data_IF_015746186325
#
_entry.id   IF_015746186325
#
_cell.length_a   1.000
_cell.length_b   1.000
_cell.length_c   1.000
_cell.angle_alpha   90.00
_cell.angle_beta   90.00
_cell.angle_gamma   90.00
#
_symmetry.space_group_name_H-M   'P 1'
#
loop_
_entity.id
_entity.type
_entity.pdbx_description
1 polymer ?
#
# COMPACT_ATOMS: atom_id res chain seq x y z
N UNK A 1 5.43 55.02 58.69
CA UNK A 1 5.11 54.93 57.73
C UNK A 1 6.06 55.23 56.35
N UNK A 2 5.76 53.42 55.97
CA UNK A 2 6.43 53.42 54.90
C UNK A 2 6.45 51.60 54.42
N UNK A 3 5.28 51.43 53.74
CA UNK A 3 4.33 49.99 53.30
C UNK A 3 5.44 49.54 52.16
N UNK A 4 6.21 48.22 52.49
CA UNK A 4 6.98 47.92 51.42
C UNK A 4 6.25 46.33 51.12
N UNK A 5 5.64 46.44 49.55
CA UNK A 5 5.03 45.42 49.56
C UNK A 5 5.96 44.86 48.60
N UNK A 6 6.30 43.66 49.34
CA UNK A 6 7.01 42.73 48.43
C UNK A 6 6.39 41.59 47.40
N UNK A 7 6.01 41.85 46.26
CA UNK A 7 5.72 41.28 44.72
C UNK A 7 6.64 39.90 44.70
N UNK A 8 5.63 38.37 45.29
CA UNK A 8 6.02 37.20 44.93
C UNK A 8 5.95 37.20 43.49
N UNK A 9 7.13 37.47 42.88
CA UNK A 9 7.26 36.77 41.34
C UNK A 9 6.91 35.37 41.26
N UNK A 10 5.53 34.38 40.90
CA UNK A 10 5.73 33.04 40.33
C UNK A 10 5.86 33.43 39.00
N UNK A 11 7.66 32.47 38.75
CA UNK A 11 7.76 32.23 37.70
C UNK A 11 6.97 31.20 37.30
N UNK A 12 6.35 31.24 36.12
CA UNK A 12 5.76 30.20 35.22
C UNK A 12 6.75 29.69 34.27
N UNK A 13 7.54 28.64 34.68
CA UNK A 13 7.96 28.28 33.26
C UNK A 13 7.29 27.49 32.28
N UNK A 14 7.36 28.15 31.33
CA UNK A 14 7.24 27.42 30.19
C UNK A 14 8.09 26.50 29.18
N UNK A 15 7.99 24.88 29.38
CA UNK A 15 8.43 24.15 28.77
C UNK A 15 7.91 24.38 27.45
N UNK A 16 9.15 24.70 26.95
CA UNK A 16 9.15 24.83 25.50
C UNK A 16 9.43 23.06 24.75
N UNK A 17 8.48 22.83 24.63
CA UNK A 17 8.52 21.29 23.68
C UNK A 17 9.11 21.62 22.05
N UNK A 18 9.84 20.49 22.25
CA UNK A 18 10.38 20.14 20.87
C UNK A 18 9.78 19.03 20.52
N UNK A 19 9.08 19.09 19.74
CA UNK A 19 8.12 16.96 19.79
C UNK A 19 9.33 16.60 18.04
N UNK A 20 10.36 15.86 18.99
CA UNK A 20 10.76 14.91 17.65
C UNK A 20 10.48 13.73 17.90
N UNK A 21 10.04 13.55 16.63
CA UNK A 21 8.77 11.93 16.52
C UNK A 21 9.29 10.99 16.47
N UNK A 22 9.20 10.13 17.92
CA UNK A 22 9.73 8.69 17.81
C UNK A 22 9.46 7.69 16.17
N UNK A 23 10.50 7.03 15.91
CA UNK A 23 10.07 5.89 15.20
C UNK A 23 10.57 4.60 15.81
N UNK A 24 9.84 3.62 15.40
CA UNK A 24 9.40 2.46 15.87
C UNK A 24 9.93 1.26 14.50
N UNK A 25 10.51 -0.26 15.46
CA UNK A 25 10.54 -1.06 14.43
C UNK A 25 9.88 -2.52 15.39
N UNK A 26 9.61 -3.28 14.72
CA UNK A 26 8.96 -4.75 15.39
C UNK A 26 9.73 -5.52 14.84
N UNK A 27 9.68 -6.86 15.40
CA UNK A 27 10.70 -8.09 14.56
C UNK A 27 9.39 -8.68 14.16
N UNK A 28 8.39 -8.32 13.95
CA UNK A 28 7.12 -9.11 13.16
C UNK A 28 5.86 -7.85 13.07
N UNK A 29 5.68 -7.90 12.26
CA UNK A 29 4.35 -6.88 11.70
C UNK A 29 2.56 -7.05 11.59
N UNK A 30 3.15 -8.42 10.96
CA UNK A 30 1.49 -9.51 10.05
C UNK A 30 1.91 -10.35 11.10
N UNK A 31 0.88 -10.76 11.27
CA UNK A 31 0.69 -12.42 12.40
C UNK A 31 -0.79 -12.82 12.36
N UNK A 32 -0.90 -14.28 13.16
CA UNK A 32 -2.15 -14.55 13.25
C UNK A 32 -2.13 -14.04 14.40
N UNK A 33 -3.44 -14.25 15.71
CA UNK A 33 -3.79 -14.49 16.62
C UNK A 33 -3.20 -15.55 18.05
N UNK A 34 -2.48 -14.88 18.45
CA UNK A 34 -1.80 -15.52 19.73
C UNK A 34 -2.88 -16.98 20.70
N UNK A 35 -2.52 -17.92 20.22
CA UNK A 35 -3.55 -18.96 20.90
C UNK A 35 -2.86 -19.20 22.38
N UNK A 36 -3.69 -19.49 22.95
CA UNK A 36 -3.37 -19.94 24.52
C UNK A 36 -3.41 -21.22 24.55
N UNK A 37 -2.20 -22.02 24.84
CA UNK A 37 -1.96 -23.62 24.80
C UNK A 37 -2.83 -24.03 26.33
N UNK A 38 -3.01 -24.81 26.41
CA UNK A 38 -3.76 -25.88 27.35
C UNK A 38 -2.93 -25.83 28.94
N UNK A 39 -1.91 -25.39 28.45
CA UNK A 39 -0.87 -25.10 30.14
C UNK A 39 -0.73 -23.85 30.40
N UNK A 40 -1.99 -22.75 29.94
CA UNK A 40 -1.86 -21.75 29.68
C UNK A 40 -0.77 -20.45 29.25
N UNK A 41 -0.08 -21.39 28.85
CA UNK A 41 0.91 -20.12 27.76
C UNK A 41 1.01 -19.95 26.39
N UNK A 42 1.31 -19.05 26.01
CA UNK A 42 1.45 -18.84 24.76
C UNK A 42 2.54 -19.08 23.79
N UNK A 43 2.89 -19.10 22.32
CA UNK A 43 3.84 -19.65 22.05
C UNK A 43 4.96 -18.61 21.72
N UNK A 44 6.69 -18.77 21.86
CA UNK A 44 7.63 -17.73 22.13
C UNK A 44 7.53 -17.46 20.60
N UNK A 45 7.08 -17.99 19.53
CA UNK A 45 6.98 -17.62 17.72
C UNK A 45 6.16 -16.42 18.01
N UNK A 46 5.24 -16.26 19.01
CA UNK A 46 3.98 -15.41 18.68
C UNK A 46 4.50 -14.48 19.63
N UNK A 47 5.44 -14.12 19.94
CA UNK A 47 5.85 -12.68 20.61
C UNK A 47 6.45 -11.87 19.88
N UNK A 48 5.38 -10.55 19.95
CA UNK A 48 6.03 -9.58 19.28
C UNK A 48 7.24 -8.78 20.09
N UNK A 49 8.42 -8.48 19.73
CA UNK A 49 9.12 -6.90 19.92
C UNK A 49 9.04 -6.04 19.16
N UNK A 50 8.49 -4.74 20.10
CA UNK A 50 8.90 -3.20 19.69
C UNK A 50 9.94 -2.64 20.28
N UNK A 51 10.72 -2.01 19.29
CA UNK A 51 11.65 -0.78 19.86
C UNK A 51 11.78 0.51 19.51
N UNK A 52 11.79 1.38 20.37
CA UNK A 52 12.18 2.59 19.62
C UNK A 52 13.64 2.94 18.98
N UNK A 53 13.89 3.03 17.73
CA UNK A 53 14.90 4.51 17.30
C UNK A 53 15.27 5.15 18.71
N UNK A 54 16.04 5.24 18.87
CA UNK A 54 16.24 6.62 20.02
C UNK A 54 16.52 7.81 19.04
N UNK A 55 15.84 9.13 19.37
CA UNK A 55 16.19 10.25 18.80
C UNK A 55 17.54 10.82 18.68
N UNK A 56 17.59 11.30 17.73
CA UNK A 56 19.26 12.49 17.53
C UNK A 56 19.86 12.88 18.58
N UNK A 57 18.43 14.15 19.32
CA UNK A 57 19.01 14.93 20.27
C UNK A 57 18.71 14.10 21.75
N UNK A 58 18.48 12.66 21.88
CA UNK A 58 18.27 11.94 23.07
C UNK A 58 19.76 12.40 23.72
N UNK A 59 19.56 12.74 25.31
CA UNK A 59 20.52 12.92 25.80
C UNK A 59 21.06 11.45 26.69
N UNK A 60 22.35 11.01 26.32
CA UNK A 60 22.79 9.50 26.80
C UNK A 60 23.19 9.61 28.22
N UNK A 61 23.48 10.73 29.15
CA UNK A 61 23.60 10.70 30.33
C UNK A 61 22.10 10.38 31.44
N UNK A 62 20.64 11.28 30.50
CA UNK A 62 19.78 11.42 31.43
C UNK A 62 19.24 9.55 31.64
N UNK A 63 18.46 9.55 32.81
CA UNK A 63 17.35 8.26 32.89
C UNK A 63 16.14 8.73 32.20
N UNK A 64 16.10 7.17 31.77
CA UNK A 64 14.99 6.99 30.70
C UNK A 64 13.88 6.24 31.61
N UNK A 65 12.44 6.58 31.53
CA UNK A 65 11.33 6.54 31.76
C UNK A 65 10.41 5.80 30.38
N UNK A 66 9.94 4.74 30.37
CA UNK A 66 9.10 4.36 28.75
C UNK A 66 7.80 4.30 29.53
N UNK A 67 7.03 4.62 28.40
CA UNK A 67 5.48 4.56 28.65
C UNK A 67 5.34 4.29 27.21
N UNK A 68 4.77 2.64 26.67
CA UNK A 68 4.35 1.78 25.99
C UNK A 68 2.53 2.06 25.71
N UNK A 69 2.41 2.44 24.55
CA UNK A 69 0.38 1.91 24.67
C UNK A 69 0.13 1.67 23.40
N UNK A 70 -0.70 0.91 23.25
CA UNK A 70 -1.46 -0.05 22.18
C UNK A 70 -2.80 -0.04 22.17
N UNK A 71 -3.13 1.26 21.16
CA UNK A 71 -5.12 1.68 20.80
C UNK A 71 -5.03 2.72 21.72
N UNK A 72 -3.97 3.24 22.76
CA UNK A 72 -4.37 4.35 23.14
C UNK A 72 -4.59 4.02 24.88
N UNK A 73 -4.38 2.41 25.19
CA UNK A 73 -4.32 2.00 26.15
C UNK A 73 -2.68 1.40 26.81
N UNK A 74 -2.82 1.42 28.46
CA UNK A 74 -1.22 0.61 28.50
C UNK A 74 -1.93 -0.72 29.33
N UNK A 75 -3.01 -0.58 29.69
CA UNK A 75 -3.75 -1.75 30.70
C UNK A 75 -3.63 -2.98 29.03
N UNK A 76 -2.90 -4.29 29.44
CA UNK A 76 -3.33 -5.72 28.88
C UNK A 76 -5.27 -6.15 28.91
N UNK A 77 -5.42 -6.65 27.66
CA UNK A 77 -6.80 -7.46 27.99
C UNK A 77 -7.69 -6.59 27.02
N UNK A 78 -7.20 -6.27 25.86
CA UNK A 78 -8.24 -5.61 24.72
C UNK A 78 -7.78 -5.98 23.50
N UNK A 79 -7.55 -7.56 23.58
CA UNK A 79 -6.81 -8.13 21.96
C UNK A 79 -5.13 -8.53 22.18
N UNK A 80 -4.97 -8.12 23.14
CA UNK A 80 -3.64 -7.94 23.58
C UNK A 80 -3.10 -7.99 25.06
N UNK A 81 -1.79 -8.95 25.25
CA UNK A 81 -1.33 -8.93 26.75
C UNK A 81 0.46 -9.14 26.71
N UNK A 82 0.19 -9.31 28.20
CA UNK A 82 1.95 -8.88 28.74
C UNK A 82 2.39 -10.33 28.61
N UNK A 83 3.50 -11.08 28.45
CA UNK A 83 4.18 -12.07 29.02
C UNK A 83 4.50 -11.70 30.70
N UNK A 84 4.34 -12.60 31.21
CA UNK A 84 4.17 -12.98 32.98
C UNK A 84 5.51 -11.78 33.50
N UNK A 85 5.07 -11.12 34.50
CA UNK A 85 6.22 -10.41 34.79
C UNK A 85 6.91 -9.39 33.62
N UNK A 86 6.58 -8.85 32.68
CA UNK A 86 6.70 -7.80 32.11
C UNK A 86 5.71 -6.23 32.11
N UNK A 87 5.81 -5.58 32.07
CA UNK A 87 5.48 -3.99 31.51
C UNK A 87 5.39 -3.22 30.64
N UNK A 88 4.47 -2.51 30.52
CA UNK A 88 4.31 -1.27 29.02
C UNK A 88 5.61 -0.64 29.60
N UNK A 89 6.57 -0.40 30.44
CA UNK A 89 7.33 0.37 30.81
C UNK A 89 8.59 0.17 30.92
N UNK A 90 8.92 -1.15 30.08
CA UNK A 90 10.24 -1.58 29.80
C UNK A 90 10.87 -0.71 28.69
N UNK A 91 12.23 -0.31 28.44
CA UNK A 91 12.51 0.08 26.91
C UNK A 91 12.51 -0.44 25.35
N UNK A 92 11.97 -2.00 25.42
CA UNK A 92 11.02 -2.08 24.71
C UNK A 92 9.79 -3.08 24.98
N UNK A 93 8.66 -3.01 24.34
CA UNK A 93 7.88 -3.63 24.23
C UNK A 93 7.73 -5.07 24.11
N UNK A 94 7.29 -5.82 24.87
CA UNK A 94 7.17 -7.45 24.38
C UNK A 94 5.66 -7.92 24.85
N UNK A 95 5.05 -7.96 23.41
CA UNK A 95 3.39 -8.08 23.65
C UNK A 95 3.06 -9.60 22.68
N UNK A 96 2.19 -10.25 23.03
CA UNK A 96 1.10 -11.19 22.16
C UNK A 96 -0.37 -10.37 21.94
N UNK A 97 -0.43 -10.52 20.90
CA UNK A 97 -1.58 -9.69 20.46
C UNK A 97 -2.75 -11.11 20.30
N UNK A 98 -3.75 -11.61 20.85
CA UNK A 98 -4.85 -12.53 20.80
C UNK A 98 -6.03 -12.21 20.28
N UNK A 99 -6.12 -11.53 18.95
CA UNK A 99 -7.45 -11.06 18.76
C UNK A 99 -7.11 -10.79 17.19
N UNK A 100 -7.82 -10.66 16.19
CA UNK A 100 -7.94 -9.83 15.17
C UNK A 100 -8.32 -8.38 14.72
N UNK A 101 -7.40 -7.88 14.41
CA UNK A 101 -7.43 -6.22 13.79
C UNK A 101 -6.14 -5.78 13.55
N UNK A 102 -6.04 -4.17 13.79
CA UNK A 102 -4.99 -3.40 13.37
C UNK A 102 -4.86 -3.23 15.00
N UNK A 103 -3.65 -2.52 15.46
CA UNK A 103 -2.91 -1.99 15.91
C UNK A 103 -1.88 -0.89 16.11
N UNK A 104 -2.59 0.49 16.66
CA UNK A 104 -1.84 1.53 17.36
C UNK A 104 -1.09 1.07 18.32
N UNK A 105 0.28 1.66 18.08
CA UNK A 105 1.61 1.42 18.77
C UNK A 105 1.80 2.88 18.96
N UNK A 106 2.20 3.26 20.63
CA UNK A 106 2.49 4.66 20.72
C UNK A 106 3.79 4.49 21.93
N UNK A 107 4.27 5.28 22.12
CA UNK A 107 5.88 5.46 23.47
C UNK A 107 5.51 7.06 23.45
N UNK A 108 5.25 7.24 25.19
CA UNK A 108 5.68 8.45 25.37
C UNK A 108 7.42 7.69 26.22
N UNK A 109 8.48 8.15 26.07
CA UNK A 109 9.75 8.71 26.49
C UNK A 109 10.50 9.97 27.18
N UNK A 110 10.22 9.28 28.56
CA UNK A 110 10.93 10.94 29.38
C UNK A 110 12.26 10.58 30.13
N UNK A 111 13.20 11.72 29.15
CA UNK A 111 14.40 11.67 29.86
C UNK A 111 14.74 12.67 30.97
N UNK A 112 15.03 12.01 32.11
CA UNK A 112 15.37 13.23 33.18
C UNK A 112 17.20 13.29 33.09
N UNK A 113 17.52 14.56 33.05
CA UNK A 113 19.08 14.66 33.21
C UNK A 113 19.00 15.62 34.87
N UNK A 114 19.60 15.08 35.82
CA UNK A 114 20.12 15.68 36.97
C UNK A 114 21.53 16.82 36.66
N UNK A 115 21.26 17.90 36.44
CA UNK A 115 22.11 18.89 36.83
C UNK A 115 22.49 19.70 38.27
N UNK A 116 24.31 19.34 38.68
CA UNK A 116 24.51 20.60 39.56
C UNK A 116 24.69 21.64 39.53
N UNK A 117 23.52 22.38 39.97
CA UNK A 117 24.16 24.16 39.89
C UNK A 117 23.98 24.68 41.56
N UNK A 118 25.36 24.92 41.24
CA UNK A 118 25.54 25.49 43.01
C UNK A 118 25.83 24.30 44.00
N UNK A 119 25.44 24.17 44.99
CA UNK A 119 24.99 23.73 46.14
C UNK A 119 23.47 22.55 45.88
N UNK A 120 22.64 22.81 45.10
CA UNK A 120 21.25 22.30 44.31
C UNK A 120 21.47 21.18 43.18
N UNK A 121 20.52 20.19 43.38
CA UNK A 121 20.34 19.68 42.08
C UNK A 121 19.26 20.11 41.59
N UNK A 122 19.13 20.22 40.31
CA UNK A 122 18.27 20.53 39.21
C UNK A 122 17.69 19.58 38.25
N UNK A 123 16.54 19.09 38.13
CA UNK A 123 15.95 18.60 37.61
C UNK A 123 15.91 18.74 36.07
N UNK A 124 15.81 18.66 35.30
CA UNK A 124 15.47 18.79 33.57
C UNK A 124 15.10 17.68 33.19
N UNK A 125 13.62 17.78 33.01
CA UNK A 125 13.40 16.59 31.99
C UNK A 125 12.66 16.66 30.30
N UNK A 126 13.08 15.77 29.56
CA UNK A 126 12.67 16.07 27.95
C UNK A 126 11.78 14.85 27.97
N UNK A 127 10.70 15.19 27.34
CA UNK A 127 9.72 14.30 26.85
C UNK A 127 9.52 14.07 25.39
N UNK A 128 9.79 13.11 25.24
CA UNK A 128 9.36 12.40 23.42
C UNK A 128 8.47 11.25 23.53
N UNK A 129 7.43 11.67 22.54
CA UNK A 129 6.34 11.13 21.98
C UNK A 129 6.33 10.66 20.36
N UNK A 130 5.90 9.55 19.84
CA UNK A 130 5.47 9.35 19.13
C UNK A 130 4.41 8.05 18.63
N UNK A 131 3.86 7.92 17.26
CA UNK A 131 2.65 7.29 17.50
C UNK A 131 2.87 6.47 15.80
N UNK A 132 2.54 5.09 15.89
CA UNK A 132 2.34 4.62 14.74
C UNK A 132 0.86 3.88 14.30
N UNK A 133 0.20 4.32 13.61
CA UNK A 133 -1.21 3.87 13.52
C UNK A 133 -1.20 2.94 12.57
N UNK A 134 -1.93 1.85 13.18
CA UNK A 134 -1.83 0.10 12.63
C UNK A 134 -0.75 -0.72 12.34
N UNK A 135 0.05 -0.18 13.30
CA UNK A 135 1.52 -0.67 13.33
C UNK A 135 1.75 -2.08 12.75
N UNK A 136 0.63 -2.97 13.31
CA UNK A 136 0.69 -4.06 14.14
C UNK A 136 -0.33 -4.68 13.31
N UNK A 137 -0.52 -5.58 12.39
CA UNK A 137 -1.72 -6.55 11.76
C UNK A 137 -2.04 -8.03 12.22
N UNK A 138 -3.13 -8.09 12.57
CA UNK A 138 -3.81 -9.62 13.62
C UNK A 138 -4.38 -9.95 12.82
N UNK A 139 -4.42 -11.23 11.56
CA UNK A 139 -5.66 -11.39 10.76
C UNK A 139 -5.34 -12.81 11.16
N UNK A 140 -6.45 -13.51 10.30
CA UNK A 140 -6.93 -14.98 11.06
C UNK A 140 -6.53 -15.67 9.45
N UNK A 141 -6.23 -16.73 10.06
CA UNK A 141 -5.63 -17.77 8.60
C UNK A 141 -7.51 -18.74 8.25
N UNK A 142 -7.90 -18.76 6.82
CA UNK A 142 -8.91 -19.51 6.47
C UNK A 142 -8.29 -20.64 6.06
N UNK A 143 -8.31 -21.72 6.99
CA UNK A 143 -7.74 -23.23 5.99
C UNK A 143 -8.61 -23.66 4.96
N UNK A 144 -10.26 -23.71 5.29
CA UNK A 144 -11.05 -24.00 4.92
C UNK A 144 -11.26 -23.31 3.12
N UNK A 145 -10.55 -22.22 3.18
CA UNK A 145 -10.82 -21.06 1.76
C UNK A 145 -9.36 -21.36 1.00
N UNK A 146 -8.37 -21.98 1.86
CA UNK A 146 -7.11 -22.17 1.05
C UNK A 146 -7.46 -23.77 0.66
N UNK A 147 -7.81 -24.62 1.33
CA UNK A 147 -8.24 -25.87 0.97
C UNK A 147 -9.13 -25.58 -0.36
N UNK A 148 -10.10 -25.01 -0.09
CA UNK A 148 -10.85 -24.66 -1.62
C UNK A 148 -9.74 -24.36 -3.19
N UNK A 149 -9.17 -23.24 -2.77
CA UNK A 149 -8.61 -22.48 -3.49
C UNK A 149 -7.48 -23.69 -4.40
N UNK A 150 -6.84 -24.45 -3.45
CA UNK A 150 -5.60 -25.40 -3.75
C UNK A 150 -6.34 -26.59 -4.32
N UNK A 151 -7.46 -26.80 -4.45
CA UNK A 151 -8.00 -28.38 -5.02
C UNK A 151 -7.31 -28.51 -6.49
N UNK A 152 -7.38 -29.36 -6.78
CA UNK A 152 -7.10 -30.08 -8.11
C UNK A 152 -7.86 -30.94 -9.21
N UNK A 153 -8.26 -30.95 -10.58
CA UNK A 153 -6.99 -29.72 -11.10
C UNK A 153 -7.86 -28.54 -11.14
N UNK A 154 -8.43 -28.21 -10.97
CA UNK A 154 -8.85 -26.63 -10.97
C UNK A 154 -9.95 -26.42 -9.63
N UNK A 155 -9.98 -25.27 -8.72
CA UNK A 155 -10.85 -25.06 -8.00
C UNK A 155 -12.20 -25.03 -7.91
N UNK A 156 -12.98 -25.49 -7.01
CA UNK A 156 -14.47 -25.07 -7.09
C UNK A 156 -14.63 -23.94 -6.50
N UNK A 157 -14.73 -22.70 -7.87
CA UNK A 157 -14.79 -21.52 -7.52
C UNK A 157 -15.67 -20.75 -6.85
N UNK A 158 -17.27 -21.47 -7.12
CA UNK A 158 -18.89 -21.63 -6.93
C UNK A 158 -18.61 -21.47 -5.24
N UNK A 159 -17.87 -22.44 -4.86
CA UNK A 159 -17.69 -23.01 -2.87
C UNK A 159 -16.83 -21.82 -2.73
N UNK A 160 -16.04 -21.81 -3.29
CA UNK A 160 -15.14 -20.47 -2.67
C UNK A 160 -15.60 -18.88 -2.65
N UNK A 161 -16.12 -18.72 -3.45
CA UNK A 161 -16.93 -17.53 -3.56
C UNK A 161 -17.91 -17.69 -2.82
N UNK A 162 -18.75 -18.43 -2.41
CA UNK A 162 -19.85 -18.68 -1.18
C UNK A 162 -19.04 -18.92 0.16
N UNK A 163 -18.13 -19.50 0.39
CA UNK A 163 -17.60 -19.32 1.49
C UNK A 163 -16.84 -18.50 2.23
N UNK A 164 -16.42 -17.65 1.57
CA UNK A 164 -15.43 -16.33 1.61
C UNK A 164 -16.34 -15.21 1.75
N UNK A 165 -17.89 -15.28 1.23
CA UNK A 165 -19.32 -14.52 1.51
C UNK A 165 -19.18 -14.19 3.14
N UNK A 166 -19.38 -15.85 3.28
CA UNK A 166 -20.28 -16.07 4.83
C UNK A 166 -18.68 -15.43 5.99
N UNK A 167 -17.57 -15.52 5.42
CA UNK A 167 -16.56 -15.03 6.09
C UNK A 167 -16.55 -13.34 6.29
N UNK A 168 -16.62 -13.22 4.76
CA UNK A 168 -16.52 -11.33 4.60
C UNK A 168 -17.74 -10.61 5.68
N UNK A 169 -18.93 -11.09 5.91
CA UNK A 169 -19.95 -10.36 6.87
C UNK A 169 -20.15 -10.75 8.11
N UNK A 170 -19.14 -11.81 9.08
CA UNK A 170 -18.92 -12.09 9.95
C UNK A 170 -18.38 -10.72 10.45
N UNK A 171 -18.91 -10.38 11.92
CA UNK A 171 -18.37 -9.02 12.62
C UNK A 171 -16.85 -9.46 13.20
N UNK A 172 -16.17 -10.95 13.59
CA UNK A 172 -15.15 -10.84 14.09
C UNK A 172 -14.46 -10.82 12.60
N UNK A 173 -14.73 -10.42 11.40
CA UNK A 173 -13.85 -10.67 10.14
C UNK A 173 -13.51 -9.27 9.64
N UNK A 174 -14.47 -8.16 10.13
CA UNK A 174 -14.38 -6.85 9.71
C UNK A 174 -13.63 -5.96 8.76
N UNK A 175 -12.27 -6.40 9.72
CA UNK A 175 -11.65 -5.60 9.60
C UNK A 175 -10.17 -6.65 8.64
N UNK A 176 -10.49 -7.93 8.53
CA UNK A 176 -9.47 -8.86 7.83
C UNK A 176 -9.81 -8.77 6.24
N UNK A 177 -8.27 -8.25 5.58
CA UNK A 177 -8.64 -8.51 3.81
C UNK A 177 -8.62 -9.88 3.31
N UNK A 178 -8.44 -11.05 4.22
CA UNK A 178 -8.41 -11.95 3.99
C UNK A 178 -9.19 -12.71 3.44
N UNK A 179 -10.61 -12.66 3.56
CA UNK A 179 -12.02 -12.72 2.76
C UNK A 179 -12.20 -12.49 1.64
N UNK A 180 -11.87 -10.89 1.48
CA UNK A 180 -12.18 -10.58 0.45
C UNK A 180 -11.03 -11.10 -0.66
N UNK A 181 -9.96 -11.13 -0.17
CA UNK A 181 -9.24 -11.49 -1.49
C UNK A 181 -9.31 -13.29 -2.04
N UNK A 182 -9.65 -13.63 -1.11
CA UNK A 182 -10.38 -15.01 -1.78
C UNK A 182 -11.62 -15.06 -2.43
N UNK A 183 -12.50 -13.97 -1.97
CA UNK A 183 -13.52 -13.65 -2.95
C UNK A 183 -13.18 -13.16 -4.12
N UNK A 184 -11.94 -12.31 -4.50
CA UNK A 184 -11.66 -11.98 -5.83
C UNK A 184 -10.90 -12.87 -6.14
N UNK A 185 -10.19 -13.98 -5.80
CA UNK A 185 -9.66 -15.21 -6.72
C UNK A 185 -10.65 -15.72 -6.98
N UNK A 186 -11.71 -16.14 -6.38
CA UNK A 186 -13.35 -17.08 -6.65
C UNK A 186 -13.41 -16.44 -7.83
N UNK A 187 -14.01 -15.24 -7.55
CA UNK A 187 -14.96 -14.43 -9.01
C UNK A 187 -13.79 -14.40 -10.10
N UNK A 188 -12.51 -14.47 -9.91
CA UNK A 188 -11.61 -14.09 -11.55
C UNK A 188 -11.60 -15.75 -12.02
N UNK A 189 -11.72 -16.24 -10.65
CA UNK A 189 -11.49 -17.73 -11.41
C UNK A 189 -12.98 -18.17 -12.13
N UNK A 190 -14.08 -17.66 -11.40
CA UNK A 190 -15.40 -18.16 -12.39
C UNK A 190 -15.18 -17.06 -13.65
N UNK A 191 -15.04 -15.84 -14.04
CA UNK A 191 -14.42 -14.92 -15.00
C UNK A 191 -13.53 -15.98 -15.95
N UNK A 192 -12.34 -17.09 -15.60
CA UNK A 192 -11.44 -17.45 -16.43
C UNK A 192 -12.07 -18.94 -16.74
N UNK A 193 -13.23 -19.35 -16.13
CA UNK A 193 -13.44 -20.86 -16.90
C UNK A 193 -14.85 -20.57 -17.45
N UNK A 194 -15.50 -18.94 -17.81
CA UNK A 194 -16.43 -18.85 -18.58
C UNK A 194 -17.81 -19.31 -17.58
N UNK A 195 -17.60 -19.44 -16.49
CA UNK A 195 -18.95 -20.23 -15.73
C UNK A 195 -20.59 -18.77 -15.86
N UNK A 196 -21.31 -19.89 -16.52
CA UNK A 196 -22.53 -19.51 -17.50
C UNK A 196 -23.54 -19.58 -16.15
N UNK A 197 -23.37 -19.48 -14.74
CA UNK A 197 -24.58 -19.34 -14.19
C UNK A 197 -24.62 -17.67 -13.78
N UNK A 198 -26.51 -17.34 -14.18
CA UNK A 198 -26.80 -16.38 -14.01
C UNK A 198 -26.22 -15.29 -12.64
N UNK A 199 -25.78 -15.93 -11.34
CA UNK A 199 -25.29 -16.04 -10.60
C UNK A 199 -24.30 -14.78 -10.29
N UNK A 200 -23.59 -15.08 -11.13
CA UNK A 200 -22.03 -14.29 -11.15
C UNK A 200 -21.79 -13.81 -12.90
N UNK A 201 -22.81 -13.52 -13.37
CA UNK A 201 -22.81 -12.62 -14.47
C UNK A 201 -21.94 -11.13 -14.22
N UNK A 202 -21.86 -10.69 -13.28
CA UNK A 202 -21.07 -9.43 -12.74
C UNK A 202 -19.90 -10.15 -12.22
N UNK A 203 -19.56 -11.09 -12.23
CA UNK A 203 -18.31 -11.84 -11.91
C UNK A 203 -16.62 -10.97 -11.59
N UNK A 204 -16.21 -10.29 -13.07
CA UNK A 204 -15.46 -9.61 -13.02
C UNK A 204 -15.55 -7.89 -12.56
N UNK A 205 -16.77 -7.38 -12.16
CA UNK A 205 -17.03 -6.28 -10.87
C UNK A 205 -16.72 -6.43 -9.94
N UNK A 206 -17.38 -7.52 -9.59
CA UNK A 206 -17.35 -8.23 -7.86
C UNK A 206 -15.81 -8.46 -7.83
N UNK A 207 -15.07 -8.73 -8.69
CA UNK A 207 -13.37 -9.47 -8.60
C UNK A 207 -12.77 -8.21 -8.28
N UNK A 208 -13.02 -6.88 -8.93
CA UNK A 208 -12.70 -5.82 -8.38
C UNK A 208 -12.89 -5.07 -6.98
N UNK A 209 -13.78 -4.95 -7.25
CA UNK A 209 -14.70 -4.59 -5.65
C UNK A 209 -13.96 -5.59 -4.73
N UNK A 210 -14.20 -6.90 -4.66
CA UNK A 210 -14.08 -7.90 -3.58
C UNK A 210 -12.35 -7.05 -3.17
N UNK A 211 -11.65 -7.14 -4.26
CA UNK A 211 -9.78 -6.64 -4.45
C UNK A 211 -9.68 -5.34 -3.73
N UNK A 212 -10.71 -4.45 -3.94
CA UNK A 212 -10.50 -3.28 -3.78
C UNK A 212 -11.18 -3.03 -2.46
N UNK A 213 -11.94 -3.40 -1.84
CA UNK A 213 -12.21 -3.64 -0.61
C UNK A 213 -10.87 -5.05 0.35
N UNK A 214 -10.92 -5.21 0.02
CA UNK A 214 -9.30 -6.26 0.76
C UNK A 214 -8.32 -5.01 0.78
N UNK A 215 -7.93 -4.52 -0.15
CA UNK A 215 -6.91 -2.93 -0.06
C UNK A 215 -7.44 -1.73 0.81
N UNK A 216 -8.39 -1.58 0.72
CA UNK A 216 -8.68 -0.69 1.79
C UNK A 216 -8.70 -1.41 3.17
N UNK A 217 -8.89 -2.87 3.44
CA UNK A 217 -8.63 -2.94 4.74
C UNK A 217 -7.43 -3.43 5.05
N UNK A 218 -6.97 -3.60 4.22
CA UNK A 218 -4.96 -4.10 4.52
C UNK A 218 -4.19 -3.01 4.81
N UNK A 219 -4.16 -2.61 6.06
CA UNK A 219 -3.23 -1.85 6.82
C UNK A 219 -1.51 -2.01 6.81
N UNK A 220 -1.51 -3.07 6.57
CA UNK A 220 -0.17 -3.86 6.65
C UNK A 220 0.21 -4.74 5.69
N UNK A 221 -0.30 -4.40 4.64
CA UNK A 221 0.95 -5.02 3.82
C UNK A 221 0.25 -7.25 3.82
N UNK A 222 -0.71 -7.03 4.02
CA UNK A 222 -1.38 -8.60 3.80
C UNK A 222 -1.20 -9.22 2.28
N UNK A 223 -1.17 -7.84 1.34
CA UNK A 223 -1.80 -8.45 -0.02
C UNK A 223 0.08 -8.26 -0.34
N UNK A 224 0.50 -7.99 0.15
CA UNK A 224 2.28 -8.26 -0.41
C UNK A 224 2.72 -8.96 -0.03
N UNK A 225 2.35 -10.44 0.68
CA UNK A 225 3.21 -11.61 0.75
C UNK A 225 2.23 -12.37 -0.42
N UNK A 226 3.53 -13.37 -0.52
CA UNK A 226 3.84 -13.81 -1.99
C UNK A 226 2.82 -14.58 -2.60
N UNK A 227 1.27 -15.54 -1.70
CA UNK A 227 0.63 -15.80 -2.27
C UNK A 227 -0.97 -14.67 -3.12
N UNK A 228 -0.90 -13.74 -2.66
CA UNK A 228 -1.54 -12.42 -2.71
C UNK A 228 -0.94 -11.92 -4.15
N UNK A 229 0.53 -11.41 -3.88
CA UNK A 229 0.91 -10.79 -5.04
C UNK A 229 0.80 -11.76 -6.24
N UNK A 230 0.81 -13.30 -6.17
CA UNK A 230 1.04 -13.81 -7.32
C UNK A 230 -0.74 -13.72 -7.93
N UNK A 231 -1.52 -13.67 -7.25
CA UNK A 231 -2.99 -13.57 -7.57
C UNK A 231 -3.31 -12.12 -8.27
N UNK A 232 -2.63 -10.50 -7.66
CA UNK A 232 -2.76 -9.51 -8.11
C UNK A 232 -2.00 -9.59 -9.57
N UNK A 233 -0.94 -10.15 -9.86
CA UNK A 233 -0.22 -10.37 -11.03
C UNK A 233 -1.03 -11.10 -11.79
N UNK A 234 -1.96 -12.05 -11.31
CA UNK A 234 -2.40 -12.77 -12.41
C UNK A 234 -3.59 -11.84 -12.50
N UNK A 235 -4.67 -11.44 -11.44
CA UNK A 235 -5.85 -10.27 -12.01
C UNK A 235 -5.16 -9.44 -13.25
N UNK A 236 -3.77 -8.92 -12.71
CA UNK A 236 -3.61 -7.42 -14.04
C UNK A 236 -3.08 -8.56 -15.17
N UNK A 237 -2.41 -9.59 -15.20
CA UNK A 237 -2.46 -10.25 -16.66
C UNK A 237 -3.58 -10.72 -17.39
N UNK A 238 -4.67 -11.30 -16.66
CA UNK A 238 -5.81 -11.37 -17.33
C UNK A 238 -6.71 -10.47 -17.63
N UNK A 239 -6.83 -9.02 -17.18
CA UNK A 239 -6.92 -8.16 -17.71
C UNK A 239 -6.49 -7.30 -18.80
N UNK A 240 -4.63 -7.47 -18.66
CA UNK A 240 -4.19 -7.02 -19.91
C UNK A 240 -4.28 -7.44 -20.76
N UNK A 241 -3.68 -9.06 -20.82
CA UNK A 241 -3.50 -10.00 -21.93
C UNK A 241 -4.65 -10.37 -22.41
N UNK A 242 -6.02 -10.35 -21.66
CA UNK A 242 -6.83 -11.00 -22.40
C UNK A 242 -8.10 -9.87 -23.11
N UNK A 243 -7.67 -8.53 -22.65
CA UNK A 243 -8.69 -7.68 -22.99
C UNK A 243 -8.38 -6.62 -22.96
N UNK A 244 -6.83 -6.01 -22.76
CA UNK A 244 -6.21 -4.47 -23.19
C UNK A 244 -5.90 -4.77 -24.47
N UNK A 245 -4.76 -5.56 -24.37
CA UNK A 245 -3.95 -5.79 -25.63
C UNK A 245 -4.32 -6.06 -26.72
N UNK A 246 -5.69 -7.50 -26.72
CA UNK A 246 -6.05 -7.68 -28.01
C UNK A 246 -7.22 -6.37 -28.94
N UNK A 247 -7.43 -5.65 -27.57
CA UNK A 247 -8.66 -4.19 -28.39
C UNK A 247 -7.33 -3.09 -28.35
N UNK A 248 -6.42 -3.20 -28.28
CA UNK A 248 -5.84 -1.52 -27.87
C UNK A 248 -5.58 -0.49 -29.16
N UNK A 249 -5.94 -1.35 -30.42
CA UNK A 249 -6.16 -0.89 -31.81
C UNK A 249 -7.15 -0.57 -32.30
N UNK A 250 -8.50 -0.85 -31.45
CA UNK A 250 -9.94 -0.41 -31.64
C UNK A 250 -10.29 1.25 -31.55
N UNK A 251 -11.06 0.60 -32.62
CA UNK A 251 -11.21 2.51 -32.77
C UNK A 251 -12.81 2.60 -32.76
N UNK A 252 -13.35 3.91 -32.30
CA UNK A 252 -14.64 4.22 -31.62
C UNK A 252 -15.73 4.19 -32.95
N UNK A 253 -15.26 4.40 -34.23
CA UNK A 253 -15.93 4.25 -35.45
C UNK A 253 -15.98 2.80 -36.12
N UNK A 254 -14.58 2.29 -36.20
CA UNK A 254 -14.48 1.04 -36.97
C UNK A 254 -15.04 -0.28 -36.27
N UNK A 255 -14.59 -0.15 -34.67
CA UNK A 255 -14.80 -1.25 -34.38
C UNK A 255 -15.17 -0.58 -32.94
N UNK A 256 -16.45 -0.74 -32.37
CA UNK A 256 -16.77 -0.18 -31.37
C UNK A 256 -17.02 -0.55 -30.20
N UNK A 257 -17.24 -1.90 -30.38
CA UNK A 257 -17.47 -3.11 -29.51
C UNK A 257 -16.11 -3.45 -28.88
N UNK A 258 -15.14 -3.83 -29.25
CA UNK A 258 -13.72 -4.13 -29.05
C UNK A 258 -13.12 -2.91 -28.22
N UNK A 259 -13.42 -1.10 -28.71
CA UNK A 259 -12.88 -0.13 -28.11
C UNK A 259 -13.96 0.02 -26.39
N UNK A 260 -14.98 -0.37 -26.46
CA UNK A 260 -15.82 0.01 -25.36
C UNK A 260 -15.25 -1.12 -24.07
N UNK A 261 -14.83 -2.53 -24.66
CA UNK A 261 -13.86 -3.64 -23.73
C UNK A 261 -12.89 -2.84 -23.59
N UNK A 262 -12.27 -2.61 -23.97
CA UNK A 262 -10.84 -1.81 -24.50
C UNK A 262 -10.76 -0.48 -23.01
N UNK A 263 -11.77 0.20 -23.16
CA UNK A 263 -11.85 1.75 -22.18
C UNK A 263 -12.22 1.09 -21.00
N UNK A 264 -13.11 -0.18 -21.09
CA UNK A 264 -14.05 -0.69 -19.24
C UNK A 264 -12.46 -1.42 -18.79
N UNK A 265 -11.82 -1.90 -20.14
CA UNK A 265 -10.91 -2.74 -19.08
C UNK A 265 -9.58 -2.05 -18.76
N UNK A 266 -9.36 -1.06 -19.26
CA UNK A 266 -8.58 -0.11 -18.73
C UNK A 266 -9.01 0.76 -17.51
N UNK A 267 -10.16 1.31 -17.03
CA UNK A 267 -10.60 1.38 -16.05
C UNK A 267 -10.00 0.15 -14.83
N UNK A 268 -11.04 -1.14 -15.14
CA UNK A 268 -10.80 -2.03 -14.36
C UNK A 268 -8.72 -2.25 -13.78
N UNK A 269 -8.23 -2.20 -15.19
CA UNK A 269 -6.66 -1.68 -14.54
C UNK A 269 -6.65 -0.87 -13.15
N UNK A 270 -6.91 -0.02 -13.77
CA UNK A 270 -6.87 1.37 -13.07
C UNK A 270 -7.02 1.12 -11.56
N UNK A 271 -8.26 0.30 -11.43
CA UNK A 271 -8.62 0.61 -9.84
C UNK A 271 -7.93 -0.42 -9.11
N UNK A 272 -7.42 -1.41 -10.01
CA UNK A 272 -6.38 -2.59 -8.92
C UNK A 272 -4.81 -2.61 -8.79
N UNK A 273 -4.80 -1.58 -10.05
CA UNK A 273 -2.81 -1.69 -10.10
C UNK A 273 -2.43 -0.26 -8.59
N UNK A 274 -1.15 -0.93 -8.19
CA UNK A 274 -0.73 0.02 -7.23
C UNK A 274 0.04 0.90 -8.01
N UNK A 275 0.17 1.30 -8.82
CA UNK A 275 0.79 2.34 -10.22
C UNK A 275 -0.34 2.52 -10.99
N UNK A 276 -1.42 3.13 -10.64
CA UNK A 276 -2.33 3.81 -11.87
C UNK A 276 -2.25 4.51 -12.58
N UNK A 277 -0.81 5.59 -12.71
CA UNK A 277 -0.17 5.97 -13.65
C UNK A 277 0.46 5.27 -15.03
N UNK A 278 0.16 4.23 -14.65
CA UNK A 278 0.48 3.40 -16.12
C UNK A 278 -0.41 3.34 -16.96
N UNK A 279 -1.81 3.45 -16.07
CA UNK A 279 -2.87 3.57 -17.51
C UNK A 279 -3.44 4.50 -17.96
N UNK A 280 -3.42 4.81 -17.14
CA UNK A 280 -3.51 6.85 -17.08
C UNK A 280 -3.47 7.36 -18.77
N UNK A 281 -2.19 6.54 -19.12
CA UNK A 281 -1.88 7.25 -20.43
C UNK A 281 -2.97 6.58 -21.57
N UNK A 282 -3.29 5.40 -21.43
CA UNK A 282 -4.02 4.73 -22.32
C UNK A 282 -5.62 5.42 -22.34
N UNK A 283 -6.02 5.76 -21.15
CA UNK A 283 -7.42 6.31 -20.86
C UNK A 283 -6.91 8.27 -21.36
N UNK A 284 -5.98 8.46 -21.10
CA UNK A 284 -6.00 9.73 -21.63
C UNK A 284 -6.04 9.77 -23.24
N UNK A 285 -5.60 8.38 -23.97
CA UNK A 285 -5.98 8.30 -25.68
C UNK A 285 -7.06 7.67 -25.85
N UNK A 286 -8.00 6.84 -24.93
CA UNK A 286 -9.57 6.41 -25.44
C UNK A 286 -10.38 7.87 -25.13
N UNK A 287 -10.09 8.48 -24.31
CA UNK A 287 -11.12 10.02 -24.48
C UNK A 287 -10.64 10.83 -25.45
N UNK A 288 -9.06 11.07 -25.91
CA UNK A 288 -8.97 11.71 -27.12
C UNK A 288 -10.10 11.00 -28.08
N UNK A 289 -9.53 9.81 -28.80
CA UNK A 289 -10.33 8.90 -29.52
C UNK A 289 -12.02 9.41 -29.44
N UNK A 290 -12.78 9.04 -28.59
CA UNK A 290 -13.94 9.73 -27.98
C UNK A 290 -14.52 11.04 -28.55
N UNK A 291 -13.53 11.91 -28.77
CA UNK A 291 -13.29 13.18 -28.91
C UNK A 291 -13.58 14.48 -27.61
N UNK A 292 -13.11 13.45 -26.55
CA UNK A 292 -13.15 14.53 -25.32
C UNK A 292 -11.86 15.25 -25.06
N UNK A 293 -11.29 15.90 -25.97
CA UNK A 293 -10.28 16.34 -26.40
C UNK A 293 -9.39 17.15 -24.80
N UNK A 294 -10.63 17.94 -24.40
CA UNK A 294 -10.24 19.04 -22.84
C UNK A 294 -9.75 17.72 -21.77
N UNK A 295 -10.56 16.58 -21.94
CA UNK A 295 -10.42 15.63 -20.79
C UNK A 295 -8.69 15.04 -21.13
N UNK A 296 -7.99 14.05 -22.11
CA UNK A 296 -7.88 14.18 -22.48
C UNK A 296 -5.99 14.92 -22.40
N UNK A 297 -6.07 16.26 -23.02
CA UNK A 297 -5.40 16.92 -22.31
C UNK A 297 -4.47 17.82 -21.07
N UNK A 298 -6.24 17.15 -20.25
CA UNK A 298 -6.28 17.71 -19.12
C UNK A 298 -5.06 16.32 -18.00
N UNK A 299 -5.42 14.96 -18.22
CA UNK A 299 -4.27 13.94 -18.04
C UNK A 299 -3.02 14.06 -18.53
N UNK A 300 -2.77 13.97 -19.76
CA UNK A 300 -1.51 14.33 -20.28
C UNK A 300 -0.45 15.58 -20.01
N UNK A 301 -1.35 16.84 -19.29
CA UNK A 301 -0.56 18.31 -18.77
C UNK A 301 -0.62 17.02 -17.01
N UNK A 302 -1.17 17.09 -16.37
CA UNK A 302 -0.95 16.45 -15.41
C UNK A 302 -0.05 15.41 -14.78
N UNK A 303 -0.15 14.36 -15.71
CA UNK A 303 0.48 13.25 -15.44
C UNK A 303 1.88 13.33 -16.31
N UNK A 304 2.31 13.98 -17.30
CA UNK A 304 3.69 13.78 -17.60
C UNK A 304 4.42 14.25 -16.38
N UNK A 305 4.29 15.61 -15.86
CA UNK A 305 5.50 15.88 -15.06
C UNK A 305 5.29 15.18 -13.47
N UNK A 306 4.37 14.01 -13.04
CA UNK A 306 4.63 12.88 -12.25
C UNK A 306 5.00 12.21 -12.77
N UNK A 307 4.80 11.55 -13.82
CA UNK A 307 5.84 10.53 -14.26
C UNK A 307 6.87 11.13 -14.08
N UNK A 308 8.06 11.71 -14.42
CA UNK A 308 8.68 12.15 -14.73
C UNK A 308 9.60 12.46 -13.02
N UNK A 309 8.88 12.44 -12.25
CA UNK A 309 9.78 12.31 -10.86
C UNK A 309 9.76 11.14 -10.22
N UNK A 310 9.40 10.28 -10.90
CA UNK A 310 9.26 8.64 -10.68
C UNK A 310 10.86 8.46 -10.96
N UNK A 311 11.59 7.29 -9.80
CA UNK A 311 12.84 7.00 -10.21
C UNK A 311 12.92 5.38 -9.71
N UNK A 312 13.75 5.10 -10.99
CA UNK A 312 13.99 3.59 -10.74
C UNK A 312 15.13 3.32 -10.07
N UNK A 313 14.96 2.42 -8.74
CA UNK A 313 15.85 2.12 -7.82
C UNK A 313 16.64 0.92 -8.39
N UNK A 314 16.77 0.52 -9.58
CA UNK A 314 17.49 -0.64 -10.02
C UNK A 314 17.76 -1.63 -9.08
N UNK A 315 16.17 -2.18 -8.71
CA UNK A 315 15.98 -3.04 -7.75
C UNK A 315 14.68 -4.47 -8.18
N UNK A 316 15.38 -5.17 -8.70
CA UNK A 316 14.37 -6.40 -9.34
C UNK A 316 13.59 -6.63 -8.06
N UNK A 317 12.45 -7.76 -8.38
CA UNK A 317 11.36 -8.22 -7.27
C UNK A 317 11.12 -9.38 -8.77
N UNK A 318 10.46 -10.72 -7.62
CA UNK A 318 9.38 -11.82 -8.22
C UNK A 318 8.85 -11.31 -9.04
N UNK A 319 7.90 -10.05 -8.64
CA UNK A 319 6.77 -9.53 -9.11
C UNK A 319 6.77 -8.53 -10.41
N UNK A 320 7.98 -7.61 -10.34
CA UNK A 320 8.72 -6.52 -10.97
C UNK A 320 9.74 -5.59 -10.26
N UNK A 321 9.70 -3.96 -10.83
CA UNK A 321 11.14 -3.46 -10.47
C UNK A 321 10.73 -2.41 -9.69
N UNK A 322 11.05 -2.07 -8.31
CA UNK A 322 11.18 -0.84 -7.68
C UNK A 322 11.37 0.35 -7.83
N UNK A 323 10.46 1.57 -7.96
CA UNK A 323 10.06 2.92 -8.04
C UNK A 323 10.27 3.45 -7.06
N UNK A 324 10.61 5.09 -6.67
CA UNK A 324 10.28 5.76 -6.27
C UNK A 324 9.47 6.64 -6.49
N UNK A 325 8.10 6.85 -6.21
CA UNK A 325 7.08 7.64 -6.90
C UNK A 325 7.03 9.00 -6.69
N UNK A 326 6.49 9.92 -7.33
CA UNK A 326 6.44 11.50 -7.11
C UNK A 326 6.25 12.44 -6.08
N UNK A 327 5.80 11.29 -4.64
CA UNK A 327 5.70 11.45 -3.48
C UNK A 327 6.58 10.55 -2.80
N UNK A 328 7.44 9.89 -2.78
CA UNK A 328 8.98 9.59 -2.47
C UNK A 328 8.38 7.92 -2.25
N UNK A 329 7.19 7.78 -2.09
CA UNK A 329 6.72 6.03 -2.15
C UNK A 329 7.21 4.96 -2.84
N UNK A 330 7.73 4.23 -2.40
CA UNK A 330 8.86 2.93 -2.45
C UNK A 330 7.57 2.26 -2.76
N UNK A 331 7.13 1.96 -4.39
CA UNK A 331 6.30 1.18 -5.22
C UNK A 331 7.26 -0.16 -6.10
N UNK A 332 6.59 -1.04 -6.20
CA UNK A 332 6.80 -1.90 -7.15
C UNK A 332 5.81 -1.94 -8.60
N UNK A 333 6.73 -1.57 -9.62
CA UNK A 333 5.60 -1.15 -10.82
C UNK A 333 5.94 -3.13 -11.41
N UNK A 334 4.45 -3.53 -11.63
CA UNK A 334 4.69 -4.93 -11.71
C UNK A 334 5.15 -5.13 -13.17
N UNK A 335 5.72 -6.46 -13.83
CA UNK A 335 5.95 -6.85 -15.19
C UNK A 335 4.92 -5.95 -15.74
N UNK A 336 2.83 -6.27 -15.69
CA UNK A 336 2.33 -5.77 -16.34
C UNK A 336 2.35 -3.99 -16.53
N UNK A 337 2.25 -3.73 -15.41
CA UNK A 337 2.20 -2.07 -15.18
C UNK A 337 3.19 -1.95 -16.56
N UNK A 338 4.43 -2.08 -16.31
CA UNK A 338 5.64 -1.95 -17.46
C UNK A 338 4.82 -1.69 -19.27
N UNK A 339 4.42 -2.92 -19.26
CA UNK A 339 3.68 -3.21 -20.64
C UNK A 339 2.73 -2.10 -20.73
N UNK A 340 1.38 -1.90 -20.09
CA UNK A 340 0.13 -0.56 -19.26
C UNK A 340 1.19 0.64 -20.12
N UNK A 341 1.71 0.98 -19.21
CA UNK A 341 2.86 2.31 -19.22
C UNK A 341 3.33 2.00 -21.09
N UNK A 342 4.07 1.11 -21.86
CA UNK A 342 4.34 0.82 -22.72
C UNK A 342 3.45 1.64 -24.05
N UNK A 343 2.54 0.77 -24.10
CA UNK A 343 1.18 0.82 -24.67
C UNK A 343 0.57 2.03 -24.52
N UNK A 344 0.16 2.48 -23.04
CA UNK A 344 0.08 3.44 -22.90
C UNK A 344 0.89 5.31 -23.68
N UNK A 345 1.74 4.69 -23.20
CA UNK A 345 2.72 6.26 -23.97
C UNK A 345 3.18 6.11 -25.70
N UNK A 346 3.03 5.09 -25.83
CA UNK A 346 3.16 4.39 -27.67
C UNK A 346 1.83 5.48 -27.86
N UNK A 347 0.74 5.37 -27.99
CA UNK A 347 -0.62 5.56 -28.20
C UNK A 347 -0.91 6.98 -27.72
N UNK A 348 -0.37 7.51 -26.70
CA UNK A 348 -0.34 8.59 -26.54
C UNK A 348 0.66 9.57 -27.22
N UNK A 349 1.42 9.48 -27.69
CA UNK A 349 2.99 9.90 -28.32
C UNK A 349 2.37 9.95 -29.65
N UNK A 350 1.47 8.74 -30.43
CA UNK A 350 1.32 9.25 -31.62
C UNK A 350 -0.35 10.19 -31.73
N UNK A 351 -0.86 9.96 -30.81
CA UNK A 351 -2.09 11.27 -31.03
C UNK A 351 -1.73 12.46 -30.80
N UNK A 352 -0.55 12.81 -29.66
CA UNK A 352 -0.30 13.85 -29.67
C UNK A 352 1.06 14.47 -30.87
N UNK A 353 1.79 13.72 -31.43
CA UNK A 353 2.18 13.77 -32.72
C UNK A 353 1.28 14.63 -33.53
N UNK A 354 0.13 14.01 -33.27
CA UNK A 354 -0.99 14.24 -35.00
C UNK A 354 -1.65 15.42 -34.62
N UNK A 355 -2.23 15.17 -33.60
CA UNK A 355 -2.61 16.52 -32.87
C UNK A 355 -1.73 18.01 -32.79
N UNK A 356 -0.85 18.01 -32.81
CA UNK A 356 0.64 19.27 -32.23
C UNK A 356 1.02 19.56 -34.09
N UNK A 357 1.18 18.32 -35.02
CA UNK A 357 1.57 18.70 -36.08
C UNK A 357 3.48 18.57 -36.08
N UNK A 358 4.20 18.34 -34.75
CA UNK A 358 5.04 18.09 -34.39
C UNK A 358 5.82 17.24 -33.24
N UNK A 359 6.69 16.67 -33.14
CA UNK A 359 6.93 15.72 -32.38
C UNK A 359 7.22 16.07 -30.88
N UNK A 360 7.74 17.57 -30.63
CA UNK A 360 8.21 17.68 -29.45
C UNK A 360 7.80 16.89 -27.87
N UNK A 361 5.71 17.86 -27.74
CA UNK A 361 5.23 16.75 -26.52
C UNK A 361 5.47 15.60 -26.25
N UNK A 362 5.65 14.71 -27.53
CA UNK A 362 4.93 13.11 -27.71
C UNK A 362 6.79 12.91 -27.34
N UNK A 363 7.79 13.51 -27.95
CA UNK A 363 9.08 13.11 -27.35
C UNK A 363 9.26 13.19 -26.10
N UNK A 364 8.88 14.32 -25.36
CA UNK A 364 9.11 14.55 -23.91
C UNK A 364 8.98 13.28 -22.86
N UNK A 365 7.16 13.17 -23.24
CA UNK A 365 7.27 11.38 -22.93
C UNK A 365 7.94 10.53 -22.99
N UNK A 366 8.03 10.19 -24.16
CA UNK A 366 8.71 9.24 -24.86
C UNK A 366 10.17 8.76 -24.35
N UNK A 367 10.60 10.31 -23.57
CA UNK A 367 12.31 9.83 -23.25
C UNK A 367 12.08 9.85 -21.50
N UNK A 368 11.11 10.47 -21.21
CA UNK A 368 10.81 10.13 -19.91
C UNK A 368 11.03 8.20 -19.50
N UNK A 369 10.27 7.28 -20.15
CA UNK A 369 10.13 6.18 -19.62
C UNK A 369 11.02 5.15 -20.94
N UNK A 370 11.80 5.90 -21.88
CA UNK A 370 13.09 5.92 -22.47
C UNK A 370 14.16 4.70 -21.50
N UNK A 371 14.37 4.68 -20.46
CA UNK A 371 15.66 4.01 -19.72
C UNK A 371 14.61 3.07 -18.98
N UNK A 372 13.23 2.44 -19.23
CA UNK A 372 13.02 2.02 -18.41
C UNK A 372 12.41 0.64 -19.73
N UNK A 373 12.00 0.96 -20.54
CA UNK A 373 11.71 0.49 -21.43
C UNK A 373 12.87 -0.41 -23.13
N UNK A 374 14.07 0.20 -22.48
CA UNK A 374 15.15 -0.01 -23.18
C UNK A 374 15.34 -1.35 -23.77
N UNK A 375 14.67 -2.30 -22.89
CA UNK A 375 15.01 -4.06 -23.44
C UNK A 375 13.50 -4.37 -24.29
N UNK A 376 12.56 -3.61 -24.10
CA UNK A 376 11.25 -3.94 -24.70
C UNK A 376 11.64 -3.43 -26.57
N UNK A 377 11.88 -4.82 -26.70
CA UNK A 377 12.22 -4.73 -28.96
C UNK A 377 10.93 -3.93 -29.66
N UNK A 378 9.74 -3.98 -28.82
CA UNK A 378 8.60 -3.11 -29.78
C UNK A 378 8.64 -1.39 -29.60
N UNK A 379 8.93 -1.65 -28.16
CA UNK A 379 9.03 0.47 -28.14
C UNK A 379 10.37 0.85 -28.71
N UNK A 380 11.73 0.28 -28.63
CA UNK A 380 12.95 0.66 -29.34
C UNK A 380 12.76 0.74 -30.71
N UNK A 381 11.70 -0.67 -31.79
CA UNK A 381 11.22 -0.17 -32.83
C UNK A 381 10.39 0.79 -33.30
N UNK A 382 9.48 1.43 -32.20
CA UNK A 382 8.30 2.39 -32.43
C UNK A 382 9.46 3.87 -32.49
N UNK A 383 10.10 3.59 -31.27
CA UNK A 383 11.03 5.23 -31.25
C UNK A 383 12.28 5.01 -32.41
N UNK A 384 12.51 3.89 -32.99
CA UNK A 384 13.62 4.15 -34.28
C UNK A 384 12.69 4.64 -35.54
N UNK A 385 11.66 3.75 -35.10
CA UNK A 385 10.82 4.09 -37.09
C UNK A 385 9.34 5.50 -37.13
N UNK A 386 9.20 5.95 -35.85
CA UNK A 386 8.34 6.73 -35.66
C UNK A 386 8.75 8.29 -35.28
N UNK A 387 9.65 8.34 -34.35
CA UNK A 387 10.28 9.09 -33.28
C UNK A 387 11.49 9.06 -33.01
N UNK A 388 12.10 9.14 -33.99
CA UNK A 388 13.78 9.05 -34.47
C UNK A 388 14.27 10.20 -34.08
N UNK A 389 13.74 11.14 -34.19
CA UNK A 389 13.81 12.94 -33.86
C UNK A 389 13.96 12.85 -32.21
N UNK A 390 13.41 12.11 -31.60
CA UNK A 390 13.51 12.37 -30.20
C UNK A 390 14.98 12.41 -29.22
N UNK A 391 15.58 11.69 -29.87
CA UNK A 391 17.16 11.79 -29.61
C UNK A 391 17.92 12.89 -30.07
N UNK A 392 17.78 13.72 -30.83
CA UNK A 392 18.64 14.89 -31.42
C UNK A 392 18.22 16.31 -30.90
#
# INVERSE_FOLDING_TARGET
MKLGLSFLFFAIFTFYFTQEELSFTANKRLLEPAALKNDNSFDSKDLVEISCVAPKSLNPQGTKKYQWSINGVTEAGKGWILPKGLTTTNEKLKVYFDKVGNYTVSLTLVVTVKKKVGDEIEEEETEYSGEIEDFISVRSVFPELAAIYAQKPMPDYVKLVERASEYSVKPKYANDPTPHLFLAKGYLGLVKTTNTDPRFESAMEECINSFNTARELDKNGVIFDDEHQRFLLELETYIFDENIKDNVNSDPKTDPDGFDIFTENIDFYNQISFAPITSIFLQASTRYLKKDTKGANALWTTEIPKLKKYKDLDVETTYGKKFEDENGTKIILSTVDLQMLKFGVMQSASLMKTRDGNSTKACELLNIVAPWLSDQRDFVQFMTKEFNNCGE
#
